data_IF_416217316068
#
_entry.id   IF_416217316068
#
_cell.length_a   1.000
_cell.length_b   1.000
_cell.length_c   1.000
_cell.angle_alpha   90.00
_cell.angle_beta   90.00
_cell.angle_gamma   90.00
#
_symmetry.space_group_name_H-M   'P 1'
#
loop_
_entity.id
_entity.type
_entity.pdbx_description
1 polymer ?
#
# COMPACT_ATOMS: atom_id res chain seq x y z
N UNK A 1 43.55 53.13 -49.23
CA UNK A 1 44.31 54.41 -49.18
C UNK A 1 44.95 55.16 -48.31
N UNK A 2 45.16 56.27 -48.09
CA UNK A 2 45.45 57.17 -46.92
C UNK A 2 44.70 56.80 -45.21
N UNK A 3 44.84 57.04 -44.43
CA UNK A 3 46.55 58.12 -43.78
C UNK A 3 45.83 57.73 -42.20
N UNK A 4 46.80 57.19 -41.27
CA UNK A 4 47.86 57.77 -40.59
C UNK A 4 48.21 58.88 -39.71
N UNK A 5 48.92 58.68 -38.61
CA UNK A 5 48.94 60.38 -37.53
C UNK A 5 48.10 59.15 -36.29
N UNK A 6 48.83 59.07 -34.93
CA UNK A 6 49.72 59.23 -34.12
C UNK A 6 49.38 60.90 -33.05
N UNK A 7 49.56 60.22 -31.88
CA UNK A 7 50.19 61.37 -30.54
C UNK A 7 49.77 60.36 -29.48
N UNK A 8 50.58 60.39 -28.26
CA UNK A 8 51.60 61.66 -27.59
C UNK A 8 50.62 62.31 -26.63
N UNK A 9 51.28 63.05 -25.32
CA UNK A 9 51.77 62.94 -24.50
C UNK A 9 51.27 63.08 -23.08
N UNK A 10 51.83 63.13 -21.57
CA UNK A 10 53.00 63.34 -20.99
C UNK A 10 53.28 62.84 -19.69
N UNK A 11 53.12 62.11 -19.24
CA UNK A 11 54.29 62.06 -17.78
C UNK A 11 54.02 63.08 -16.74
N UNK A 12 53.65 62.68 -15.16
CA UNK A 12 54.39 63.13 -14.18
C UNK A 12 53.74 62.29 -13.05
N UNK A 13 54.01 60.95 -11.73
CA UNK A 13 54.99 61.87 -10.47
C UNK A 13 54.50 62.59 -9.72
N UNK A 14 54.34 62.34 -7.99
CA UNK A 14 54.77 60.95 -7.29
C UNK A 14 54.25 61.61 -5.82
N UNK A 15 54.94 60.50 -5.31
CA UNK A 15 54.55 60.62 -3.30
C UNK A 15 52.70 60.02 -3.50
N UNK A 16 52.60 59.56 -2.33
CA UNK A 16 53.35 58.73 -1.12
C UNK A 16 53.36 59.29 0.23
N UNK A 17 52.21 59.52 1.02
CA UNK A 17 52.10 59.73 2.50
C UNK A 17 50.86 59.23 3.39
N UNK A 18 51.19 58.31 4.34
CA UNK A 18 50.08 57.87 5.09
C UNK A 18 49.31 58.93 6.00
N UNK A 19 48.14 58.77 5.99
CA UNK A 19 47.06 59.14 7.29
C UNK A 19 45.93 58.99 7.61
N UNK A 20 45.72 59.13 8.66
CA UNK A 20 44.38 57.69 9.48
C UNK A 20 43.50 58.56 10.12
N UNK A 21 42.38 58.75 9.48
CA UNK A 21 41.14 59.34 9.95
C UNK A 21 40.53 58.50 10.06
N UNK A 22 39.64 58.23 11.57
CA UNK A 22 38.32 57.53 11.79
C UNK A 22 37.07 58.10 10.59
N UNK A 23 36.04 56.91 9.88
CA UNK A 23 34.95 57.17 9.60
C UNK A 23 34.28 56.03 10.25
N UNK A 24 33.18 56.41 11.52
CA UNK A 24 31.84 55.70 11.43
C UNK A 24 31.10 55.06 10.53
N UNK A 25 31.97 53.51 10.18
CA UNK A 25 31.31 52.39 9.16
C UNK A 25 29.79 51.83 10.46
N UNK A 26 28.62 52.00 10.05
CA UNK A 26 27.11 51.77 10.58
C UNK A 26 27.79 49.85 10.87
N UNK A 27 27.71 49.31 11.94
CA UNK A 27 27.71 48.30 12.26
C UNK A 27 26.14 47.60 12.31
N UNK A 28 25.71 47.48 10.24
CA UNK A 28 24.30 46.33 10.01
C UNK A 28 24.96 45.13 11.49
N UNK A 29 24.05 44.94 12.54
CA UNK A 29 24.27 43.51 13.27
C UNK A 29 23.71 42.68 12.48
N UNK A 30 24.60 41.84 12.18
CA UNK A 30 23.91 40.29 11.56
C UNK A 30 23.75 39.44 12.99
N UNK A 31 22.17 39.61 13.45
CA UNK A 31 21.58 39.13 14.83
C UNK A 31 22.13 37.17 14.76
N UNK A 32 22.37 36.72 15.39
CA UNK A 32 22.81 35.71 15.81
C UNK A 32 21.96 34.41 14.84
N UNK A 33 22.04 33.55 13.63
CA UNK A 33 21.57 32.38 13.22
C UNK A 33 20.61 31.24 13.85
N UNK A 34 19.48 31.71 14.07
CA UNK A 34 18.77 31.42 15.15
C UNK A 34 19.07 29.78 14.54
N UNK A 35 19.52 29.23 15.22
CA UNK A 35 19.53 27.56 15.12
C UNK A 35 18.12 26.54 15.35
N UNK A 36 17.54 26.72 14.16
CA UNK A 36 16.21 26.04 14.48
C UNK A 36 16.52 24.39 14.79
N UNK A 37 16.05 24.65 16.10
CA UNK A 37 16.24 23.00 16.85
C UNK A 37 15.56 22.08 16.29
N UNK A 38 16.82 21.39 15.58
CA UNK A 38 16.74 19.87 14.85
C UNK A 38 15.81 19.34 15.04
N UNK A 39 14.62 19.11 14.77
CA UNK A 39 13.69 18.05 14.95
C UNK A 39 13.93 16.90 15.39
N UNK A 40 13.65 16.18 16.97
CA UNK A 40 13.88 15.17 17.49
C UNK A 40 13.83 14.08 16.38
N UNK A 41 14.44 13.03 16.11
CA UNK A 41 14.76 12.10 15.55
C UNK A 41 12.89 11.06 15.89
N UNK A 42 12.07 10.52 14.66
CA UNK A 42 11.16 9.81 14.83
C UNK A 42 11.35 8.83 15.70
N UNK A 43 10.75 8.37 16.54
CA UNK A 43 11.05 6.73 17.12
C UNK A 43 10.85 6.10 15.90
N UNK A 44 12.09 5.27 16.10
CA UNK A 44 11.79 3.84 15.49
C UNK A 44 10.75 3.27 15.88
N UNK A 45 10.27 2.37 14.86
CA UNK A 45 9.93 0.88 14.82
C UNK A 45 10.36 0.30 16.35
N UNK A 46 9.37 -0.45 16.82
CA UNK A 46 9.99 -1.01 18.34
C UNK A 46 10.75 -2.97 17.48
N UNK A 47 11.75 -2.38 16.80
CA UNK A 47 12.46 -4.13 16.39
C UNK A 47 13.96 -3.76 16.07
N UNK A 48 14.84 -4.68 16.43
CA UNK A 48 15.82 -4.51 15.96
C UNK A 48 15.87 -4.14 14.56
N UNK A 49 17.68 -3.58 14.57
CA UNK A 49 17.81 -2.60 12.89
C UNK A 49 17.88 -3.46 11.75
N UNK A 50 17.79 -5.36 11.73
CA UNK A 50 17.46 -6.31 10.78
C UNK A 50 16.34 -5.94 10.58
N UNK A 51 15.73 -5.66 11.28
CA UNK A 51 13.74 -6.22 11.00
C UNK A 51 13.42 -4.80 10.51
N UNK A 52 14.48 -3.96 10.66
CA UNK A 52 13.50 -2.48 10.41
C UNK A 52 13.31 -1.98 8.84
N UNK A 53 12.47 -1.17 8.42
CA UNK A 53 12.47 -0.85 7.14
C UNK A 53 12.15 0.87 7.45
N UNK A 54 13.10 1.39 6.97
CA UNK A 54 12.59 3.08 6.72
C UNK A 54 13.35 3.38 5.43
N UNK A 55 12.48 3.84 4.79
CA UNK A 55 12.55 4.68 3.09
C UNK A 55 11.88 6.10 3.63
N UNK A 56 12.98 6.88 3.05
CA UNK A 56 12.53 8.38 2.39
C UNK A 56 12.40 8.14 0.87
N UNK A 57 11.49 8.51 0.01
CA UNK A 57 10.63 8.59 -0.88
C UNK A 57 11.56 9.84 -1.24
N UNK A 58 11.76 10.03 -2.71
CA UNK A 58 12.02 11.53 -3.73
C UNK A 58 11.07 12.84 -3.24
N UNK A 59 10.01 12.31 -3.28
CA UNK A 59 8.80 13.12 -2.57
C UNK A 59 8.79 14.12 -1.33
N UNK A 60 9.61 13.00 -0.83
CA UNK A 60 10.10 13.75 0.48
C UNK A 60 9.14 12.95 1.88
N UNK A 61 8.09 12.25 1.56
CA UNK A 61 7.19 11.41 2.28
C UNK A 61 8.66 10.12 2.49
N UNK A 62 8.24 9.58 4.44
CA UNK A 62 9.10 8.74 4.82
C UNK A 62 8.38 7.15 5.06
N UNK A 63 8.10 6.44 4.73
CA UNK A 63 7.29 4.84 5.66
C UNK A 63 8.65 4.67 6.26
N UNK A 64 7.71 3.94 7.61
CA UNK A 64 8.88 3.05 8.79
C UNK A 64 7.80 2.27 8.78
N UNK A 65 8.70 0.89 9.02
CA UNK A 65 8.01 -0.32 9.51
C UNK A 65 8.71 -1.40 10.42
N UNK A 66 8.63 -2.42 10.92
CA UNK A 66 8.97 -3.69 11.31
C UNK A 66 8.87 -4.29 10.24
N UNK A 67 9.54 -5.57 10.07
CA UNK A 67 9.33 -6.80 9.19
C UNK A 67 9.67 -8.02 9.85
N UNK A 68 9.21 -9.09 10.06
CA UNK A 68 9.21 -10.38 10.15
C UNK A 68 8.78 -11.01 9.29
N UNK A 69 9.54 -12.72 9.23
CA UNK A 69 9.11 -13.71 8.99
C UNK A 69 8.36 -14.58 9.68
N UNK A 70 7.36 -15.61 9.36
CA UNK A 70 6.66 -16.62 9.16
C UNK A 70 6.83 -17.92 9.08
N UNK A 71 6.60 -18.94 9.46
CA UNK A 71 6.76 -19.99 8.33
C UNK A 71 5.78 -20.63 7.66
N UNK A 72 4.51 -19.89 8.48
CA UNK A 72 2.90 -19.77 7.63
C UNK A 72 2.40 -18.77 6.92
N UNK A 73 2.50 -17.42 7.43
CA UNK A 73 1.90 -16.65 6.42
C UNK A 73 2.95 -15.87 5.89
N UNK A 74 4.25 -16.09 5.65
CA UNK A 74 5.37 -15.72 4.72
C UNK A 74 5.63 -14.05 5.34
N UNK A 75 5.92 -12.94 5.28
CA UNK A 75 6.55 -12.05 5.37
C UNK A 75 5.31 -11.20 6.23
N UNK A 76 5.55 -10.69 7.54
CA UNK A 76 4.64 -10.27 8.16
C UNK A 76 4.99 -8.54 8.87
N UNK A 77 4.52 -7.59 7.90
CA UNK A 77 4.87 -6.22 8.57
C UNK A 77 4.23 -6.16 9.62
N UNK A 78 4.89 -4.88 10.63
CA UNK A 78 4.65 -4.58 12.01
C UNK A 78 4.78 -3.08 12.60
N UNK A 79 4.24 -2.55 13.24
CA UNK A 79 4.59 -0.97 13.90
C UNK A 79 3.98 0.15 12.25
N UNK A 80 3.58 -0.27 11.42
CA UNK A 80 3.54 0.76 9.76
C UNK A 80 3.20 1.94 10.24
N UNK A 81 3.72 3.00 9.83
CA UNK A 81 3.95 4.20 10.20
C UNK A 81 3.90 5.36 8.77
N UNK A 82 4.03 6.27 8.42
CA UNK A 82 3.25 7.51 7.45
C UNK A 82 3.69 8.33 8.01
N UNK A 83 5.33 9.11 7.24
CA UNK A 83 4.86 10.75 7.43
C UNK A 83 5.58 11.10 6.20
N UNK A 84 4.24 12.18 5.71
CA UNK A 84 4.38 12.68 4.33
C UNK A 84 5.41 14.56 4.24
N UNK A 85 5.31 15.00 3.95
CA UNK A 85 6.38 16.14 4.03
C UNK A 85 5.54 17.30 4.70
N UNK A 86 5.96 17.61 5.52
CA UNK A 86 5.33 18.63 6.90
C UNK A 86 4.21 18.17 7.96
N UNK A 87 4.58 17.11 7.86
CA UNK A 87 4.06 16.26 9.09
C UNK A 87 5.23 15.92 9.99
N UNK A 88 5.26 16.67 11.58
CA UNK A 88 6.23 17.18 12.31
C UNK A 88 6.48 15.68 13.11
N UNK A 89 5.35 14.29 13.33
CA UNK A 89 6.02 13.23 13.35
C UNK A 89 4.99 12.25 12.49
N UNK A 90 5.65 11.26 12.64
CA UNK A 90 5.12 10.05 11.25
C UNK A 90 3.60 9.57 12.03
N UNK A 91 2.96 9.06 11.49
CA UNK A 91 1.09 8.76 11.87
C UNK A 91 1.39 7.73 11.97
N UNK A 92 1.10 6.06 13.04
CA UNK A 92 1.12 5.06 12.72
C UNK A 92 -0.27 4.41 12.32
N UNK A 93 -0.33 3.47 11.37
CA UNK A 93 -1.41 3.35 10.61
C UNK A 93 -2.22 2.05 11.00
N UNK A 94 -1.21 0.57 10.66
CA UNK A 94 -1.55 -0.51 10.99
C UNK A 94 -0.16 -1.02 12.27
N UNK A 95 -1.18 -1.66 13.20
CA UNK A 95 -0.16 -2.48 13.81
C UNK A 95 0.54 -3.67 13.39
N UNK A 96 -0.49 -4.45 12.63
CA UNK A 96 0.00 -5.39 11.75
C UNK A 96 -0.55 -5.59 10.69
N UNK A 97 -0.11 -6.12 9.45
CA UNK A 97 -0.77 -6.44 8.64
C UNK A 97 0.20 -7.86 7.83
N UNK A 98 -0.61 -9.27 7.45
CA UNK A 98 -0.33 -10.25 6.81
C UNK A 98 -1.22 -10.92 5.81
N UNK A 99 -0.66 -11.54 5.35
CA UNK A 99 -1.41 -12.75 4.21
C UNK A 99 -2.08 -13.61 5.79
N UNK A 100 -3.40 -13.62 5.32
CA UNK A 100 -4.30 -14.54 6.14
C UNK A 100 -4.77 -16.01 5.86
N UNK A 101 -5.21 -16.13 4.29
CA UNK A 101 -5.17 -17.53 3.57
C UNK A 101 -4.97 -17.25 2.51
N UNK A 102 -4.32 -18.15 1.26
CA UNK A 102 -4.74 -18.64 0.07
C UNK A 102 -5.43 -20.22 0.13
N UNK A 103 -6.85 -19.58 -0.67
CA UNK A 103 -7.75 -20.82 -0.95
C UNK A 103 -7.60 -21.40 -2.18
N UNK A 104 -7.63 -22.49 -2.50
CA UNK A 104 -7.53 -23.00 -3.75
C UNK A 104 -8.22 -24.17 -4.32
N UNK A 105 -9.69 -23.65 -4.52
CA UNK A 105 -10.66 -24.79 -4.93
C UNK A 105 -10.44 -25.17 -6.20
N UNK A 106 -10.32 -26.38 -6.66
CA UNK A 106 -10.64 -26.78 -8.36
C UNK A 106 -12.08 -26.83 -8.04
N UNK A 107 -12.47 -26.64 -9.74
CA UNK A 107 -13.60 -26.74 -10.04
C UNK A 107 -14.11 -28.12 -10.43
N UNK A 108 -13.26 -29.12 -10.80
CA UNK A 108 -13.53 -30.74 -10.45
C UNK A 108 -14.10 -31.31 -9.04
N UNK A 109 -13.80 -30.42 -7.95
CA UNK A 109 -14.18 -30.74 -6.99
C UNK A 109 -13.71 -31.93 -6.27
N UNK A 110 -12.29 -32.53 -6.51
CA UNK A 110 -11.47 -33.55 -5.76
C UNK A 110 -10.30 -32.95 -4.74
N UNK A 111 -9.83 -31.63 -5.60
CA UNK A 111 -8.87 -30.92 -4.82
C UNK A 111 -9.12 -29.70 -4.19
N UNK A 112 -9.03 -29.27 -3.03
CA UNK A 112 -8.73 -27.43 -1.97
C UNK A 112 -7.79 -27.84 -1.35
N UNK A 113 -7.35 -26.84 -1.50
CA UNK A 113 -6.14 -26.03 -0.70
C UNK A 113 -5.63 -24.98 0.20
N UNK A 114 -6.00 -25.17 1.35
CA UNK A 114 -5.03 -24.02 2.03
C UNK A 114 -3.53 -23.63 2.21
N UNK A 115 -2.96 -23.34 1.38
CA UNK A 115 -1.62 -22.76 0.84
C UNK A 115 -0.83 -22.85 2.54
N UNK A 116 -1.37 -21.11 2.61
CA UNK A 116 -0.89 -20.60 4.26
C UNK A 116 -0.95 -21.84 5.46
N UNK A 117 -1.97 -22.63 5.41
CA UNK A 117 -2.25 -22.84 6.80
C UNK A 117 -2.02 -24.22 6.79
N UNK A 118 -2.31 -25.33 5.50
CA UNK A 118 -2.01 -26.54 5.28
C UNK A 118 -0.10 -26.89 5.22
N UNK A 119 0.41 -25.94 3.81
CA UNK A 119 1.39 -26.28 3.64
C UNK A 119 2.64 -25.22 4.11
N UNK A 120 2.36 -24.40 4.54
CA UNK A 120 3.24 -23.49 5.58
C UNK A 120 3.68 -22.76 4.55
N UNK A 121 3.17 -22.12 3.50
CA UNK A 121 3.38 -21.19 2.44
C UNK A 121 4.80 -20.23 2.67
N UNK A 122 4.76 -19.73 3.76
CA UNK A 122 6.28 -18.97 4.21
C UNK A 122 7.67 -20.10 4.24
N UNK A 123 7.31 -21.30 4.17
CA UNK A 123 8.88 -21.88 4.08
C UNK A 123 9.01 -22.14 3.21
N UNK A 124 7.98 -21.64 1.67
CA UNK A 124 8.36 -22.14 0.43
C UNK A 124 8.90 -21.02 -0.29
N UNK A 125 9.63 -20.34 0.12
CA UNK A 125 10.45 -18.69 0.26
C UNK A 125 11.52 -19.43 -0.55
N UNK A 126 11.64 -18.73 -1.99
CA UNK A 126 12.62 -18.80 -2.72
C UNK A 126 13.78 -17.97 -2.65
N UNK A 127 15.11 -18.15 -3.00
CA UNK A 127 16.46 -17.26 -3.14
C UNK A 127 16.15 -16.10 -4.70
N UNK A 128 15.76 -15.31 -4.63
CA UNK A 128 16.27 -14.88 -5.62
C UNK A 128 17.82 -14.00 -5.94
N UNK A 129 17.55 -14.00 -7.35
CA UNK A 129 18.77 -12.85 -7.70
C UNK A 129 18.86 -12.03 -7.93
N UNK A 130 19.59 -10.95 -8.41
CA UNK A 130 20.01 -9.44 -8.24
C UNK A 130 19.07 -8.44 -9.10
N UNK A 131 18.61 -9.83 -10.30
CA UNK A 131 17.69 -9.50 -11.18
C UNK A 131 16.34 -9.20 -10.84
N UNK A 132 16.15 -10.10 -9.69
CA UNK A 132 14.35 -10.24 -9.19
C UNK A 132 14.49 -9.03 -8.66
N UNK A 133 15.27 -7.91 -7.90
CA UNK A 133 15.27 -6.79 -6.85
C UNK A 133 15.39 -5.83 -8.19
N UNK A 134 15.15 -5.36 -9.12
CA UNK A 134 16.01 -4.32 -9.55
C UNK A 134 15.92 -2.64 -8.50
N UNK A 135 17.00 -2.64 -8.99
CA UNK A 135 17.24 -1.16 -7.88
C UNK A 135 16.98 -0.76 -6.44
N UNK A 136 16.99 -2.42 -5.83
CA UNK A 136 16.68 -3.04 -4.91
C UNK A 136 17.82 -3.53 -3.97
N UNK A 137 17.55 -3.72 -2.36
CA UNK A 137 18.21 -4.44 -1.45
C UNK A 137 17.64 -6.07 -1.64
N UNK A 138 17.72 -7.18 -1.85
CA UNK A 138 17.43 -8.23 -1.58
C UNK A 138 18.22 -8.49 0.38
N UNK A 139 16.87 -8.55 1.15
CA UNK A 139 17.26 -8.94 2.65
C UNK A 139 17.50 -10.44 2.79
N UNK A 140 17.85 -10.86 3.59
CA UNK A 140 18.34 -12.31 4.28
C UNK A 140 17.44 -12.56 5.08
N UNK A 141 16.37 -13.83 4.91
CA UNK A 141 15.41 -14.09 5.97
C UNK A 141 15.90 -15.75 6.72
N UNK A 142 15.46 -15.71 7.79
CA UNK A 142 16.03 -17.11 8.40
C UNK A 142 14.60 -17.68 8.29
N UNK A 143 14.17 -18.66 7.43
CA UNK A 143 13.59 -19.54 7.30
C UNK A 143 14.08 -20.71 8.11
N UNK A 144 13.53 -21.41 8.92
CA UNK A 144 13.06 -22.11 9.91
C UNK A 144 13.45 -23.88 8.81
N UNK A 145 12.75 -24.10 8.16
CA UNK A 145 12.21 -25.27 7.46
C UNK A 145 11.95 -25.05 6.00
N UNK A 146 12.74 -24.64 5.36
CA UNK A 146 12.63 -24.20 3.86
C UNK A 146 12.95 -25.24 2.85
N UNK A 147 11.40 -25.40 2.33
CA UNK A 147 11.47 -26.61 1.05
C UNK A 147 12.11 -26.43 -0.21
N UNK A 148 12.73 -25.18 -0.31
CA UNK A 148 13.27 -25.24 -1.64
C UNK A 148 14.95 -24.57 -1.27
N UNK A 149 15.83 -24.44 -0.72
CA UNK A 149 16.60 -23.65 -0.08
C UNK A 149 17.20 -24.77 0.93
N UNK A 150 18.88 -25.11 0.71
CA UNK A 150 19.61 -25.83 1.36
C UNK A 150 20.44 -25.07 2.50
N UNK A 151 19.57 -23.85 2.37
CA UNK A 151 20.12 -23.36 3.84
C UNK A 151 18.57 -22.20 4.31
N UNK A 152 18.64 -22.44 5.74
CA UNK A 152 17.76 -21.74 6.44
C UNK A 152 17.74 -20.12 5.90
N UNK A 153 18.86 -19.52 5.59
CA UNK A 153 19.70 -18.22 5.36
C UNK A 153 19.09 -17.86 4.03
N UNK A 154 17.76 -17.59 3.42
CA UNK A 154 17.63 -17.25 2.20
C UNK A 154 17.21 -16.01 2.15
N UNK A 155 17.68 -15.94 0.92
CA UNK A 155 18.23 -14.35 0.14
C UNK A 155 16.34 -14.14 -0.95
N UNK A 156 15.38 -13.92 0.30
CA UNK A 156 14.14 -14.17 0.09
C UNK A 156 13.48 -12.64 -0.21
N UNK A 157 13.07 -11.82 0.30
CA UNK A 157 12.74 -10.35 0.73
C UNK A 157 13.73 -8.80 -0.44
N UNK A 158 13.10 -8.86 -1.46
CA UNK A 158 12.91 -7.72 -2.16
C UNK A 158 12.55 -6.36 -0.95
N UNK A 159 13.51 -4.88 -0.92
CA UNK A 159 13.21 -3.96 -0.94
C UNK A 159 13.61 -2.96 -2.05
N UNK A 160 12.61 -2.13 -2.54
CA UNK A 160 12.56 -1.42 -3.46
C UNK A 160 12.25 -0.08 -3.86
N UNK A 161 12.42 0.63 -4.65
CA UNK A 161 11.01 2.04 -4.90
C UNK A 161 10.80 2.09 -6.44
N UNK A 162 9.95 1.54 -7.00
CA UNK A 162 9.47 2.00 -8.20
C UNK A 162 8.67 3.38 -8.85
N UNK A 163 8.13 3.76 -10.02
CA UNK A 163 7.49 4.44 -9.96
C UNK A 163 6.15 4.23 -10.25
N UNK A 164 5.15 5.29 -9.53
CA UNK A 164 3.68 4.93 -9.46
C UNK A 164 3.13 5.95 -10.80
N UNK A 165 3.91 6.48 -11.52
CA UNK A 165 3.30 7.85 -12.63
C UNK A 165 3.04 9.16 -11.75
N UNK A 166 2.54 9.55 -12.40
CA UNK A 166 1.71 10.96 -11.93
C UNK A 166 1.21 10.70 -10.25
N UNK A 167 2.03 11.94 -9.00
CA UNK A 167 1.44 11.89 -8.48
C UNK A 167 0.25 13.13 -8.33
N UNK A 168 0.64 13.96 -8.78
CA UNK A 168 -0.64 15.11 -9.27
C UNK A 168 0.02 15.59 -10.69
N UNK A 169 -1.50 16.15 -11.25
CA UNK A 169 -1.59 17.18 -12.46
C UNK A 169 -2.22 18.50 -11.98
N UNK A 170 -2.08 19.75 -12.21
CA UNK A 170 -3.14 20.67 -12.09
C UNK A 170 -2.71 21.52 -13.17
N UNK A 171 -3.65 22.07 -14.29
CA UNK A 171 -3.49 23.12 -14.87
C UNK A 171 -4.64 24.42 -14.16
N UNK A 172 -3.91 25.48 -13.68
CA UNK A 172 -4.99 26.54 -13.23
C UNK A 172 -5.13 27.24 -14.59
N UNK A 173 -6.49 27.86 -14.31
CA UNK A 173 -6.78 29.01 -14.97
C UNK A 173 -7.45 30.20 -14.51
N UNK A 174 -7.09 31.37 -14.53
CA UNK A 174 -6.87 32.52 -13.46
C UNK A 174 -8.92 33.55 -14.23
N UNK A 175 -9.31 33.97 -13.49
CA UNK A 175 -11.18 34.91 -13.69
C UNK A 175 -10.69 35.42 -15.25
N UNK A 176 -9.62 35.59 -15.74
CA UNK A 176 -9.49 36.26 -17.24
C UNK A 176 -9.79 35.39 -18.18
N UNK A 177 -9.39 33.92 -18.06
CA UNK A 177 -9.96 32.97 -19.17
C UNK A 177 -8.25 32.69 -19.88
N UNK A 178 -7.37 32.59 -19.09
CA UNK A 178 -6.02 32.58 -19.85
C UNK A 178 -5.48 31.20 -19.49
N UNK A 179 -4.65 30.67 -20.01
CA UNK A 179 -3.86 29.58 -19.00
C UNK A 179 -2.87 29.94 -18.03
N UNK A 180 -3.29 29.16 -16.89
CA UNK A 180 -2.68 29.70 -16.04
C UNK A 180 -1.16 28.77 -15.89
N UNK A 181 -0.81 29.04 -14.51
CA UNK A 181 0.80 27.52 -14.12
C UNK A 181 -0.14 26.12 -14.14
N UNK A 182 0.58 25.35 -15.05
CA UNK A 182 0.43 24.36 -14.34
C UNK A 182 1.58 23.96 -13.50
N UNK A 183 0.94 22.85 -12.67
CA UNK A 183 1.85 21.87 -11.38
C UNK A 183 1.76 20.87 -11.64
N UNK A 184 2.83 19.83 -11.81
CA UNK A 184 2.90 18.57 -11.68
C UNK A 184 3.82 18.01 -10.80
N UNK A 185 3.78 16.55 -10.55
CA UNK A 185 4.74 15.95 -9.79
C UNK A 185 4.39 14.24 -10.47
N UNK A 186 5.71 13.49 -10.50
CA UNK A 186 5.87 11.92 -10.62
C UNK A 186 5.68 11.21 -9.13
N UNK A 187 5.14 10.17 -8.73
CA UNK A 187 4.99 9.63 -7.59
C UNK A 187 6.35 8.54 -7.36
N UNK A 188 6.30 8.26 -6.38
CA UNK A 188 6.95 6.77 -5.53
C UNK A 188 6.13 6.61 -4.76
N UNK A 189 6.46 4.64 -5.39
CA UNK A 189 6.26 4.05 -3.65
C UNK A 189 7.70 3.46 -2.96
N UNK A 190 7.68 3.18 -1.78
CA UNK A 190 8.46 1.74 -1.33
C UNK A 190 7.70 0.40 -1.56
N UNK A 191 7.94 -0.80 -2.49
CA UNK A 191 8.11 -1.63 -2.55
C UNK A 191 8.57 -2.79 -1.86
N UNK A 192 8.06 -3.70 -1.54
CA UNK A 192 8.44 -4.65 -0.56
C UNK A 192 7.55 -6.22 -1.46
N UNK A 193 8.50 -7.13 -1.24
CA UNK A 193 8.09 -8.70 -1.69
C UNK A 193 8.79 -9.75 -1.74
N UNK A 194 8.20 -10.82 -1.63
CA UNK A 194 8.20 -12.12 -1.57
C UNK A 194 7.72 -12.83 -2.32
N UNK A 195 8.84 -14.39 -3.09
CA UNK A 195 8.42 -15.26 -3.81
C UNK A 195 8.19 -16.33 -3.29
N UNK A 196 7.11 -16.70 -3.00
CA UNK A 196 7.19 -18.62 -2.25
C UNK A 196 6.31 -19.47 -3.36
N UNK A 197 6.76 -20.63 -3.14
CA UNK A 197 6.25 -21.81 -3.97
C UNK A 197 5.60 -22.56 -3.27
N UNK A 198 4.29 -22.69 -3.79
CA UNK A 198 3.75 -24.15 -3.26
C UNK A 198 3.55 -25.22 -4.42
N UNK A 199 3.83 -26.59 -4.52
CA UNK A 199 3.88 -27.29 -5.95
C UNK A 199 4.48 -26.68 -6.82
N UNK A 200 3.32 -26.98 -8.17
CA UNK A 200 3.65 -26.21 -9.39
C UNK A 200 3.66 -25.06 -9.18
N UNK A 201 2.98 -24.17 -8.39
CA UNK A 201 2.59 -22.62 -8.42
C UNK A 201 3.44 -21.41 -7.44
N UNK A 202 3.87 -20.81 -7.43
CA UNK A 202 4.50 -19.22 -7.26
C UNK A 202 3.42 -18.58 -7.14
N UNK A 203 3.99 -17.33 -5.94
CA UNK A 203 3.09 -16.78 -5.40
C UNK A 203 4.10 -15.34 -5.08
N UNK A 204 3.59 -14.32 -6.13
CA UNK A 204 4.38 -13.06 -5.80
C UNK A 204 3.66 -11.92 -4.87
N UNK A 205 4.04 -11.99 -3.40
CA UNK A 205 3.62 -11.34 -2.24
C UNK A 205 3.89 -9.72 -2.13
N UNK A 206 3.29 -8.99 -2.81
CA UNK A 206 3.99 -7.26 -2.81
C UNK A 206 2.84 -6.54 -2.04
N UNK A 207 3.89 -5.75 -1.32
CA UNK A 207 3.36 -4.64 -0.38
C UNK A 207 3.61 -3.52 -1.16
N UNK A 208 3.08 -2.62 -1.13
CA UNK A 208 3.28 -0.92 -2.41
C UNK A 208 2.94 0.31 -1.06
N UNK A 209 3.60 0.54 -0.38
CA UNK A 209 3.80 2.20 0.11
C UNK A 209 3.72 3.42 -0.53
N UNK A 210 3.22 3.86 -1.24
CA UNK A 210 3.25 4.97 -1.70
C UNK A 210 3.19 6.69 -1.27
N UNK A 211 3.92 7.46 -1.92
CA UNK A 211 3.84 8.50 -1.45
C UNK A 211 2.95 9.63 -1.06
N UNK A 212 1.21 9.23 -1.29
CA UNK A 212 0.45 10.13 -0.63
C UNK A 212 -0.06 9.43 0.31
N UNK A 213 0.52 8.48 0.60
CA UNK A 213 -0.16 7.57 1.78
C UNK A 213 -0.80 6.26 1.55
N UNK A 214 -1.25 6.37 0.39
CA UNK A 214 -2.15 5.09 -0.35
C UNK A 214 -0.70 3.70 0.33
N UNK A 215 -1.51 2.62 0.69
CA UNK A 215 -1.05 1.36 0.92
C UNK A 215 -1.62 -0.10 -0.26
N UNK A 216 -1.15 -0.47 -1.41
CA UNK A 216 -1.58 -1.30 -2.18
C UNK A 216 -0.91 -2.64 -1.57
N UNK A 217 -1.90 -3.82 -1.58
CA UNK A 217 -1.35 -5.04 -1.24
C UNK A 217 -2.02 -6.26 -1.91
N UNK A 218 -0.97 -6.76 -3.04
CA UNK A 218 -1.49 -7.77 -4.14
C UNK A 218 -1.15 -9.49 -3.71
N UNK A 219 -1.00 -10.33 -3.97
CA UNK A 219 -0.57 -11.58 -4.45
C UNK A 219 -0.89 -11.58 -6.39
N UNK A 220 0.54 -11.99 -6.81
CA UNK A 220 0.37 -12.51 -8.40
C UNK A 220 0.86 -14.32 -8.01
N UNK A 221 0.19 -14.58 -9.18
CA UNK A 221 0.50 -16.27 -9.24
C UNK A 221 1.05 -16.11 -10.55
N UNK A 222 1.55 -17.20 -10.20
CA UNK A 222 2.73 -17.82 -11.52
C UNK A 222 2.94 -19.04 -11.47
N UNK A 223 4.27 -19.52 -12.07
CA UNK A 223 4.54 -20.63 -12.18
C UNK A 223 4.39 -21.80 -13.18
N UNK A 224 3.03 -22.38 -12.78
CA UNK A 224 2.86 -23.67 -13.87
C UNK A 224 1.80 -24.05 -13.41
N UNK A 225 1.00 -24.02 -14.96
CA UNK A 225 -0.66 -25.54 -14.10
C UNK A 225 -0.16 -26.77 -13.43
N UNK A 226 -1.29 -26.78 -12.69
CA UNK A 226 -0.99 -28.68 -12.20
C UNK A 226 -0.82 -29.12 -13.34
N UNK A 227 0.15 -30.53 -12.77
CA UNK A 227 0.68 -31.54 -13.62
C UNK A 227 -0.08 -32.52 -14.01
N UNK A 228 -0.95 -32.83 -13.17
CA UNK A 228 -1.71 -34.19 -13.27
C UNK A 228 -3.80 -34.29 -13.79
N UNK A 229 -3.96 -32.50 -13.84
CA UNK A 229 -5.14 -32.08 -13.66
C UNK A 229 -5.70 -31.92 -15.38
N UNK A 230 -5.67 -32.46 -16.23
CA UNK A 230 -5.82 -32.76 -17.68
C UNK A 230 -6.80 -33.03 -18.89
N UNK A 231 -8.30 -33.72 -18.06
CA UNK A 231 -9.57 -34.04 -18.25
C UNK A 231 -10.48 -33.69 -18.58
N UNK A 232 -10.32 -33.22 -17.79
CA UNK A 232 -11.70 -31.93 -17.21
C UNK A 232 -12.50 -31.10 -18.39
N UNK A 233 -12.52 -31.98 -19.82
CA UNK A 233 -13.64 -31.53 -20.97
C UNK A 233 -14.61 -31.33 -21.07
N UNK A 234 -15.44 -31.70 -19.82
CA UNK A 234 -17.15 -31.48 -19.90
C UNK A 234 -17.22 -30.04 -19.19
N UNK A 235 -16.10 -28.77 -19.27
CA UNK A 235 -16.80 -27.87 -19.36
C UNK A 235 -16.16 -27.39 -17.38
N UNK A 236 -15.67 -28.11 -17.20
CA UNK A 236 -14.84 -27.76 -15.69
C UNK A 236 -13.29 -27.26 -16.06
N UNK A 237 -12.69 -27.87 -17.02
CA UNK A 237 -11.30 -27.32 -17.87
C UNK A 237 -11.47 -26.65 -19.47
N UNK A 238 -10.21 -26.06 -19.36
CA UNK A 238 -9.97 -25.20 -20.82
C UNK A 238 -9.44 -26.01 -21.42
N UNK A 239 -9.73 -26.74 -23.04
CA UNK A 239 -8.41 -27.11 -23.80
C UNK A 239 -7.27 -26.36 -24.01
N UNK A 240 -6.09 -26.71 -23.83
CA UNK A 240 -4.51 -26.76 -23.94
C UNK A 240 -4.48 -27.20 -24.74
N UNK A 241 -2.65 -26.75 -25.55
CA UNK A 241 -2.28 -27.58 -26.40
C UNK A 241 -2.84 -27.74 -27.89
N UNK A 242 -2.37 -28.85 -28.13
CA UNK A 242 -2.50 -29.09 -30.20
C UNK A 242 -4.35 -29.77 -30.30
N UNK A 243 -4.80 -29.10 -30.57
CA UNK A 243 -6.03 -29.41 -30.90
C UNK A 243 -7.27 -30.54 -29.69
N UNK A 244 -7.06 -29.59 -29.08
CA UNK A 244 -8.52 -29.96 -27.62
C UNK A 244 -8.12 -31.35 -27.24
N UNK A 245 -7.07 -31.88 -27.00
CA UNK A 245 -6.81 -33.58 -26.24
C UNK A 245 -6.80 -33.07 -25.04
N UNK A 246 -6.19 -32.23 -23.97
CA UNK A 246 -5.65 -32.36 -22.96
C UNK A 246 -6.53 -31.18 -22.82
N UNK A 247 -7.27 -30.75 -21.17
CA UNK A 247 -7.75 -30.15 -21.01
C UNK A 247 -7.68 -29.39 -19.27
N UNK A 248 -7.06 -28.32 -19.26
CA UNK A 248 -6.56 -28.31 -17.47
C UNK A 248 -7.76 -27.26 -17.21
N UNK A 249 -7.89 -28.05 -15.75
CA UNK A 249 -8.70 -27.68 -15.09
C UNK A 249 -8.98 -26.09 -13.91
N UNK A 250 -9.97 -25.67 -14.35
CA UNK A 250 -10.38 -24.30 -14.15
C UNK A 250 -10.69 -24.74 -12.40
N UNK A 251 -10.26 -23.36 -11.18
CA UNK A 251 -9.92 -23.45 -10.52
C UNK A 251 -9.99 -21.75 -9.80
N UNK A 252 -10.25 -21.41 -8.53
CA UNK A 252 -10.16 -20.32 -8.03
C UNK A 252 -8.77 -19.85 -7.21
N UNK A 253 -8.10 -18.77 -6.71
CA UNK A 253 -7.96 -18.29 -5.86
C UNK A 253 -7.99 -17.46 -4.99
N UNK A 254 -8.58 -17.91 -4.17
CA UNK A 254 -8.90 -16.80 -2.69
C UNK A 254 -7.99 -16.39 -1.85
N UNK A 255 -7.73 -15.10 -1.81
CA UNK A 255 -6.21 -14.64 -0.66
C UNK A 255 -7.21 -13.49 0.09
N UNK A 256 -7.11 -14.01 1.43
CA UNK A 256 -7.09 -13.53 2.68
C UNK A 256 -5.99 -12.39 3.07
N UNK A 257 -6.25 -11.42 3.67
CA UNK A 257 -5.47 -10.27 4.21
C UNK A 257 -6.31 -10.06 5.53
N UNK A 258 -5.29 -10.27 6.51
CA UNK A 258 -5.64 -9.43 8.17
C UNK A 258 -4.68 -8.14 8.02
N UNK A 259 -5.58 -7.14 8.75
CA UNK A 259 -5.09 -5.68 8.81
C UNK A 259 -5.30 -5.43 10.05
N UNK A 260 -4.54 -5.38 11.24
CA UNK A 260 -4.93 -4.65 12.63
C UNK A 260 -4.77 -3.38 12.74
N UNK A 261 -5.55 -2.66 12.50
CA UNK A 261 -5.94 -0.88 12.54
C UNK A 261 -5.03 -0.36 13.82
N UNK A 262 -4.33 1.08 13.91
CA UNK A 262 -3.30 1.24 15.07
C UNK A 262 -3.29 2.42 14.65
N UNK A 263 -4.42 3.16 13.68
CA UNK A 263 -4.35 4.76 13.40
C UNK A 263 -3.62 5.92 14.65
N UNK A 264 -2.71 6.29 14.34
CA UNK A 264 -2.30 7.44 15.36
C UNK A 264 -1.85 7.04 16.55
N UNK A 265 -1.48 5.74 16.84
CA UNK A 265 -0.77 5.15 18.13
C UNK A 265 -2.03 4.05 18.85
N UNK A 266 -3.40 4.07 18.34
CA UNK A 266 -4.44 3.78 19.17
C UNK A 266 -5.04 2.37 18.37
N UNK A 267 -5.00 1.48 19.27
CA UNK A 267 -5.92 0.01 18.36
C UNK A 267 -7.47 0.65 18.31
N UNK A 268 -7.68 1.43 19.40
CA UNK A 268 -9.36 1.57 19.58
C UNK A 268 -9.75 3.12 17.83
N UNK A 269 -10.49 2.11 17.23
CA UNK A 269 -10.85 2.71 15.83
C UNK A 269 -12.20 2.44 15.70
N UNK A 270 -13.07 2.57 14.46
CA UNK A 270 -14.31 2.81 14.04
C UNK A 270 -14.45 2.01 12.69
N UNK A 271 -15.07 1.46 12.66
CA UNK A 271 -15.13 1.21 10.77
C UNK A 271 -16.99 1.94 10.80
N UNK A 272 -16.79 2.94 9.33
CA UNK A 272 -17.79 3.32 8.52
C UNK A 272 -18.04 2.69 7.51
N UNK A 273 -19.61 2.62 7.11
CA UNK A 273 -20.09 2.05 5.85
C UNK A 273 -20.43 3.42 5.28
N UNK A 274 -20.54 3.60 3.66
CA UNK A 274 -21.09 4.55 3.23
C UNK A 274 -21.33 3.79 1.77
N UNK A 275 -22.65 4.10 1.57
CA UNK A 275 -24.07 3.73 0.66
C UNK A 275 -24.54 5.12 0.09
N UNK A 276 -23.92 5.11 -0.98
CA UNK A 276 -24.76 5.96 -2.36
C UNK A 276 -25.35 5.83 -3.21
N UNK A 277 -26.67 6.22 -3.10
CA UNK A 277 -27.86 5.96 -3.79
C UNK A 277 -28.50 7.41 -4.91
N UNK A 278 -28.30 6.80 -6.44
CA UNK A 278 -28.64 7.74 -7.63
C UNK A 278 -30.24 7.22 -7.22
N UNK A 279 -30.89 9.07 -7.65
CA UNK A 279 -32.27 9.11 -7.88
C UNK A 279 -32.00 10.00 -9.35
N UNK A 280 -33.29 9.58 -9.96
CA UNK A 280 -33.09 9.66 -11.35
C UNK A 280 -33.40 11.15 -11.54
N UNK A 281 -33.56 11.94 -12.64
CA UNK A 281 -33.36 13.35 -13.31
C UNK A 281 -35.02 13.96 -12.79
N UNK A 282 -35.28 14.89 -12.66
CA UNK A 282 -36.70 15.38 -12.25
C UNK A 282 -36.95 17.17 -12.37
N UNK A 283 -37.82 16.70 -13.54
CA UNK A 283 -37.55 18.58 -14.56
C UNK A 283 -36.54 18.54 -15.57
N UNK A 284 -36.22 19.60 -15.40
CA UNK A 284 -34.91 20.56 -16.22
C UNK A 284 -33.53 20.03 -15.27
N UNK A 285 -33.66 19.34 -14.13
CA UNK A 285 -32.75 19.43 -13.41
C UNK A 285 -32.02 17.59 -13.51
N UNK A 286 -30.28 17.51 -14.01
CA UNK A 286 -30.10 16.04 -13.92
C UNK A 286 -30.31 15.31 -12.73
N UNK A 287 -29.67 13.69 -12.53
CA UNK A 287 -30.28 13.05 -11.68
C UNK A 287 -29.49 13.56 -10.12
N UNK A 288 -29.88 13.21 -9.61
CA UNK A 288 -29.28 13.64 -7.93
C UNK A 288 -28.85 12.24 -7.38
N UNK A 289 -26.98 12.37 -6.64
CA UNK A 289 -27.10 11.16 -5.66
C UNK A 289 -26.58 11.76 -4.22
N UNK A 290 -27.39 10.82 -3.17
CA UNK A 290 -27.37 11.21 -1.89
C UNK A 290 -26.53 9.54 -1.07
N UNK A 291 -25.36 10.16 -0.15
CA UNK A 291 -24.99 8.95 0.39
C UNK A 291 -25.11 9.38 2.02
N UNK A 292 -25.36 7.52 2.30
CA UNK A 292 -25.87 7.96 3.55
C UNK A 292 -24.25 6.96 4.68
N UNK A 293 -24.58 7.35 5.85
CA UNK A 293 -23.13 7.01 6.62
C UNK A 293 -24.06 6.00 7.71
N UNK A 294 -23.54 4.93 7.22
CA UNK A 294 -23.49 3.84 8.27
C UNK A 294 -22.45 3.14 9.30
N UNK A 295 -22.89 3.45 11.12
CA UNK A 295 -21.76 2.84 12.30
C UNK A 295 -21.66 1.42 11.55
N UNK A 296 -20.75 0.81 11.58
CA UNK A 296 -20.40 -0.35 11.90
C UNK A 296 -20.20 -0.63 13.43
N UNK A 297 -21.01 -0.75 14.17
CA UNK A 297 -20.76 -0.85 15.68
C UNK A 297 -20.35 -2.48 16.28
N UNK A 298 -21.11 -3.49 15.37
CA UNK A 298 -20.98 -4.54 15.33
C UNK A 298 -20.03 -5.53 14.54
N UNK A 299 -19.39 -6.40 14.18
CA UNK A 299 -18.72 -7.16 13.46
C UNK A 299 -19.97 -7.33 12.31
N UNK A 300 -19.19 -7.81 11.20
CA UNK A 300 -19.66 -7.30 9.57
C UNK A 300 -19.52 -8.08 8.52
N UNK A 301 -19.60 -8.90 8.08
CA UNK A 301 -19.38 -9.56 6.88
C UNK A 301 -19.82 -8.78 5.63
N UNK A 302 -19.26 -8.03 4.62
CA UNK A 302 -19.88 -7.47 3.65
C UNK A 302 -19.46 -7.15 2.08
N UNK A 303 -20.20 -7.41 0.94
CA UNK A 303 -19.39 -7.48 -0.03
C UNK A 303 -19.56 -5.80 -0.81
N UNK A 304 -18.35 -5.40 -1.48
CA UNK A 304 -18.47 -4.65 -2.84
C UNK A 304 -19.32 -4.21 -3.66
N UNK A 305 -20.13 -3.04 -3.64
CA UNK A 305 -21.71 -2.81 -4.54
C UNK A 305 -20.90 -1.19 -4.91
N UNK A 306 -21.86 -1.22 -6.47
CA UNK A 306 -21.58 0.04 -6.96
C UNK A 306 -22.05 0.95 -5.97
N UNK A 307 -20.86 2.00 -5.83
CA UNK A 307 -21.14 3.51 -4.98
C UNK A 307 -21.10 2.94 -3.25
N UNK A 308 -20.72 1.54 -2.85
CA UNK A 308 -20.30 1.41 -1.60
C UNK A 308 -19.43 1.40 -1.47
N UNK A 309 -18.54 1.85 -0.18
CA UNK A 309 -17.15 1.38 0.56
C UNK A 309 -17.24 1.52 2.07
N UNK A 310 -16.00 1.40 2.38
CA UNK A 310 -15.94 1.68 4.25
C UNK A 310 -14.47 2.27 4.38
N UNK A 311 -14.33 2.74 5.48
CA UNK A 311 -13.46 3.30 6.25
C UNK A 311 -13.08 2.21 7.75
N UNK A 312 -11.96 2.55 8.00
CA UNK A 312 -11.34 2.43 9.24
C UNK A 312 -10.85 3.71 10.17
N UNK A 313 -11.88 4.72 10.78
CA UNK A 313 -11.38 6.19 11.08
C UNK A 313 -10.76 6.07 12.71
N UNK A 314 -9.74 6.95 12.79
CA UNK A 314 -9.36 7.13 14.11
C UNK A 314 -10.43 7.49 15.82
N UNK A 315 -10.66 6.99 16.64
CA UNK A 315 -11.19 7.99 17.69
C UNK A 315 -11.10 9.05 18.50
N UNK A 316 -10.12 9.25 18.34
CA UNK A 316 -8.50 10.90 18.97
C UNK A 316 -8.17 11.66 17.70
N UNK A 317 -7.46 10.92 16.47
CA UNK A 317 -6.29 11.77 16.13
C UNK A 317 -7.23 12.39 14.82
N UNK A 318 -6.36 13.42 14.49
CA UNK A 318 -6.84 14.58 13.49
C UNK A 318 -6.34 14.74 12.48
N UNK A 319 -6.94 15.32 11.31
CA UNK A 319 -6.04 16.36 10.65
C UNK A 319 -5.70 18.21 10.86
N UNK A 320 -5.22 18.35 10.16
CA UNK A 320 -5.03 20.31 10.69
C UNK A 320 -6.20 20.42 10.73
N UNK A 321 -7.31 20.22 9.78
CA UNK A 321 -8.62 20.85 10.03
C UNK A 321 -9.38 20.58 10.99
N UNK A 322 -9.12 19.08 11.32
CA UNK A 322 -9.71 18.38 12.61
C UNK A 322 -10.85 17.44 12.68
N UNK A 323 -10.74 17.16 10.69
CA UNK A 323 -11.41 15.78 10.45
C UNK A 323 -10.97 15.02 11.20
N UNK A 324 -11.49 13.44 11.45
CA UNK A 324 -10.42 12.94 12.01
C UNK A 324 -10.31 11.57 11.28
N UNK A 325 -9.04 10.90 11.14
CA UNK A 325 -7.81 10.38 10.31
C UNK A 325 -8.51 8.77 10.29
N UNK A 326 -8.66 8.47 8.35
CA UNK A 326 -9.05 7.33 8.64
C UNK A 326 -8.50 6.69 7.47
N UNK A 327 -8.68 5.87 6.93
CA UNK A 327 -8.04 4.88 5.77
C UNK A 327 -9.79 3.72 5.16
N UNK A 328 -9.85 4.32 4.40
CA UNK A 328 -10.69 4.04 3.15
C UNK A 328 -10.57 2.47 2.42
N UNK A 329 -10.95 1.80 2.43
CA UNK A 329 -10.67 0.12 1.93
C UNK A 329 -11.19 0.67 0.48
N UNK A 330 -10.75 0.19 -0.85
CA UNK A 330 -10.27 0.01 -2.12
C UNK A 330 -10.29 -1.04 -2.51
N UNK A 331 -11.25 -2.05 -2.32
CA UNK A 331 -11.86 -3.33 -3.34
C UNK A 331 -11.04 -3.33 -4.45
N UNK A 332 -10.03 -4.45 -5.16
CA UNK A 332 -9.64 -4.62 -6.44
C UNK A 332 -11.05 -5.52 -7.14
N UNK A 333 -10.38 -5.67 -8.52
CA UNK A 333 -11.31 -6.74 -9.28
C UNK A 333 -11.85 -8.12 -8.25
N UNK A 334 -12.45 -8.52 -8.52
CA UNK A 334 -13.46 -9.88 -7.86
C UNK A 334 -14.05 -10.79 -8.52
N UNK A 335 -13.65 -11.97 -8.66
CA UNK A 335 -14.56 -13.19 -9.35
C UNK A 335 -14.97 -14.23 -7.88
N UNK A 336 -15.85 -13.80 -7.26
CA UNK A 336 -16.02 -14.10 -5.78
C UNK A 336 -16.44 -15.98 -6.30
N UNK A 337 -15.83 -16.80 -5.34
CA UNK A 337 -15.71 -18.63 -5.47
C UNK A 337 -16.96 -18.15 -3.98
N UNK A 338 -18.40 -18.97 -4.50
CA UNK A 338 -19.34 -19.05 -3.60
C UNK A 338 -19.54 -20.59 -2.80
N UNK A 339 -18.30 -21.69 -2.84
CA UNK A 339 -18.13 -22.84 -2.72
C UNK A 339 -17.84 -23.22 -1.10
N UNK A 340 -17.65 -21.88 -0.26
CA UNK A 340 -17.20 -21.66 1.25
C UNK A 340 -17.93 -20.72 1.91
N UNK A 341 -18.65 -20.72 2.92
CA UNK A 341 -19.13 -19.80 3.59
C UNK A 341 -18.11 -18.61 3.87
N UNK A 342 -16.64 -19.10 4.04
CA UNK A 342 -15.80 -17.76 4.63
C UNK A 342 -15.07 -17.17 2.99
N UNK A 343 -15.36 -17.70 1.67
CA UNK A 343 -15.43 -17.11 0.73
C UNK A 343 -16.52 -16.39 0.07
N UNK A 344 -17.47 -16.12 1.33
CA UNK A 344 -18.87 -15.52 0.20
C UNK A 344 -18.75 -13.63 0.41
N UNK A 345 -17.59 -13.04 1.60
CA UNK A 345 -17.96 -11.48 1.34
C UNK A 345 -16.30 -11.29 1.03
N UNK A 346 -16.62 -10.11 0.85
CA UNK A 346 -14.98 -9.11 -0.02
C UNK A 346 -14.44 -8.61 1.33
N UNK A 347 -15.08 -8.37 2.24
CA UNK A 347 -14.46 -7.59 3.58
C UNK A 347 -15.52 -8.49 4.69
N UNK A 348 -14.70 -8.95 6.00
CA UNK A 348 -15.20 -8.89 7.44
C UNK A 348 -14.67 -8.17 8.36
N UNK A 349 -15.48 -7.86 9.34
CA UNK A 349 -14.82 -7.09 10.28
C UNK A 349 -15.21 -8.02 11.43
N UNK A 350 -13.99 -7.99 12.35
CA UNK A 350 -14.08 -8.79 13.79
C UNK A 350 -13.75 -8.17 14.96
N UNK A 351 -13.99 -8.51 15.65
CA UNK A 351 -13.55 -7.79 17.08
C UNK A 351 -12.13 -8.59 17.21
N UNK A 352 -11.05 -7.60 17.71
CA UNK A 352 -9.53 -8.04 18.00
C UNK A 352 -9.80 -9.61 18.98
N UNK A 353 -9.32 -10.52 18.38
CA UNK A 353 -8.98 -11.66 19.26
C UNK A 353 -7.56 -11.78 18.89
N UNK A 354 -6.91 -12.68 20.10
CA UNK A 354 -5.61 -12.62 19.68
C UNK A 354 -5.33 -14.56 18.94
N UNK A 355 -5.93 -15.24 19.34
CA UNK A 355 -5.96 -16.77 18.80
C UNK A 355 -6.47 -16.45 16.85
N UNK A 356 -7.47 -15.28 16.71
CA UNK A 356 -7.85 -15.21 15.30
C UNK A 356 -6.75 -14.90 14.24
N UNK A 357 -5.81 -16.05 13.87
CA UNK A 357 -4.81 -15.34 12.73
C UNK A 357 -5.28 -15.86 10.96
N UNK A 358 -5.85 -16.43 10.79
CA UNK A 358 -6.45 -16.94 9.30
C UNK A 358 -7.57 -17.23 9.48
N UNK A 359 -7.93 -16.69 7.91
CA UNK A 359 -9.30 -16.99 7.56
C UNK A 359 -10.15 -18.04 7.49
N UNK A 360 -9.41 -19.22 7.28
CA UNK A 360 -9.88 -20.59 7.45
C UNK A 360 -8.73 -21.42 7.91
N UNK A 361 -8.99 -22.84 8.89
CA UNK A 361 -7.71 -23.38 8.86
C UNK A 361 -7.46 -22.92 10.03
N UNK A 362 -7.57 -22.13 10.66
CA UNK A 362 -7.16 -21.31 11.72
C UNK A 362 -5.91 -21.77 13.06
N UNK A 363 -4.54 -21.74 12.59
CA UNK A 363 -3.90 -22.54 12.99
C UNK A 363 -3.56 -21.24 14.74
N UNK A 364 -4.39 -20.68 15.04
CA UNK A 364 -3.94 -20.02 15.95
C UNK A 364 -4.54 -20.71 17.60
N UNK A 365 -3.91 -20.15 18.50
CA UNK A 365 -3.91 -20.45 19.92
C UNK A 365 -5.21 -20.41 20.50
N UNK A 366 -6.59 -20.88 19.91
CA UNK A 366 -7.70 -20.57 20.26
C UNK A 366 -8.52 -22.03 21.80
N UNK A 367 -9.22 -21.75 22.30
CA UNK A 367 -9.69 -22.56 23.24
C UNK A 367 -10.61 -24.35 22.47
N UNK A 368 -10.70 -24.94 22.93
CA UNK A 368 -11.44 -26.19 22.13
C UNK A 368 -12.43 -25.80 21.89
N UNK A 369 -12.71 -26.23 21.08
CA UNK A 369 -14.54 -25.40 20.07
C UNK A 369 -14.54 -24.53 19.54
N UNK A 370 -13.96 -23.40 19.84
CA UNK A 370 -13.50 -21.99 18.77
C UNK A 370 -13.47 -22.56 17.29
N UNK A 371 -14.79 -21.61 16.95
CA UNK A 371 -14.52 -21.77 15.36
C UNK A 371 -13.49 -21.76 14.73
N UNK A 372 -13.21 -21.78 13.19
CA UNK A 372 -11.97 -22.09 12.36
C UNK A 372 -11.74 -21.37 11.64
N UNK A 373 -12.78 -20.34 11.20
CA UNK A 373 -13.09 -19.79 10.09
C UNK A 373 -13.59 -18.37 10.03
N UNK A 374 -13.92 -17.31 9.76
CA UNK A 374 -14.09 -16.02 9.93
C UNK A 374 -15.56 -15.46 10.07
N UNK A 375 -15.67 -16.57 8.97
CA UNK A 375 -17.42 -16.54 8.90
C UNK A 375 -18.05 -16.34 10.01
N UNK A 376 -17.75 -17.61 10.94
CA UNK A 376 -17.98 -17.71 12.21
C UNK A 376 -17.68 -17.32 13.43
N UNK A 377 -16.76 -16.41 12.90
CA UNK A 377 -16.03 -15.68 14.32
C UNK A 377 -16.91 -14.27 13.93
N UNK A 378 -17.75 -13.61 12.68
CA UNK A 378 -18.90 -12.53 12.87
C UNK A 378 -19.74 -13.45 13.59
N UNK A 379 -19.87 -12.87 14.74
CA UNK A 379 -21.20 -13.40 15.60
C UNK A 379 -21.96 -12.40 15.87
N UNK A 380 -21.39 -11.12 15.71
CA UNK A 380 -22.44 -9.79 15.89
C UNK A 380 -21.52 -9.45 17.27
N UNK A 381 -20.71 -9.92 17.81
CA UNK A 381 -20.02 -9.23 19.07
C UNK A 381 -19.45 -7.54 18.64
N UNK A 382 -19.59 -6.58 19.98
CA UNK A 382 -19.33 -5.30 19.66
C UNK A 382 -17.71 -4.88 19.15
N UNK A 383 -17.72 -4.28 17.93
CA UNK A 383 -16.37 -3.53 17.74
C UNK A 383 -15.97 -3.11 18.64
N UNK A 384 -14.72 -2.60 19.16
CA UNK A 384 -13.80 -1.59 19.66
C UNK A 384 -12.22 -1.62 19.24
N UNK A 385 -11.96 -3.06 18.93
CA UNK A 385 -10.29 -2.66 18.24
C UNK A 385 -10.68 -3.82 17.04
N UNK A 386 -11.43 -2.99 16.09
CA UNK A 386 -11.77 -3.79 14.83
C UNK A 386 -10.83 -4.09 13.52
N UNK A 387 -10.48 -6.02 13.69
CA UNK A 387 -9.53 -6.74 12.81
C UNK A 387 -10.60 -6.82 11.24
N UNK A 388 -9.40 -5.93 10.31
CA UNK A 388 -10.30 -6.19 8.58
C UNK A 388 -9.94 -7.21 8.00
N UNK A 389 -10.91 -8.20 7.90
CA UNK A 389 -9.84 -8.94 6.75
C UNK A 389 -10.76 -9.07 5.39
N UNK A 390 -9.55 -8.70 4.43
CA UNK A 390 -9.81 -8.43 3.26
C UNK A 390 -9.43 -9.56 2.47
N UNK A 391 -10.64 -9.97 1.67
CA UNK A 391 -10.74 -11.46 0.57
C UNK A 391 -10.77 -11.00 -0.81
N UNK A 392 -9.75 -11.33 -1.90
CA UNK A 392 -10.15 -11.50 -2.89
C UNK A 392 -9.86 -12.51 -3.61
N UNK A 393 -10.78 -12.94 -4.36
CA UNK A 393 -11.24 -14.06 -5.43
C UNK A 393 -10.76 -13.44 -6.81
N UNK A 394 -10.33 -14.91 -7.46
CA UNK A 394 -9.87 -14.83 -8.80
C UNK A 394 -10.21 -16.22 -9.00
N UNK A 395 -11.14 -16.31 -10.75
CA UNK A 395 -11.26 -17.47 -11.00
C UNK A 395 -10.17 -17.55 -12.12
N UNK A 396 -9.81 -18.71 -12.36
CA UNK A 396 -8.46 -18.48 -13.04
C UNK A 396 -9.26 -20.40 -14.25
N UNK A 397 -10.26 -19.39 -15.50
CA UNK A 397 -10.58 -20.25 -16.60
C UNK A 397 -8.84 -20.41 -17.18
N UNK A 398 -8.44 -21.51 -17.31
CA UNK A 398 -6.74 -21.62 -17.65
C UNK A 398 -6.79 -21.12 -19.25
N UNK A 399 -5.87 -20.66 -19.80
CA UNK A 399 -5.59 -20.93 -21.37
C UNK A 399 -4.23 -21.22 -21.85
N UNK A 400 -4.26 -21.19 -23.39
CA UNK A 400 -3.01 -22.04 -24.04
C UNK A 400 -1.79 -20.74 -23.29
N UNK A 401 -1.68 -19.90 -23.05
CA UNK A 401 -0.69 -18.73 -22.84
C UNK A 401 -0.16 -19.00 -21.33
N UNK A 402 -0.89 -19.42 -20.58
CA UNK A 402 -1.20 -19.88 -18.51
C UNK A 402 -0.36 -21.29 -18.19
N UNK A 403 0.23 -21.99 -19.47
CA UNK A 403 1.45 -22.98 -19.77
C UNK A 403 3.00 -22.44 -19.04
N UNK A 404 3.82 -23.48 -18.86
CA UNK A 404 5.10 -22.99 -17.84
C UNK A 404 5.57 -22.27 -19.22
N UNK A 405 6.44 -21.41 -18.89
CA UNK A 405 5.84 -20.41 -17.12
C UNK A 405 4.69 -19.55 -17.42
N UNK A 406 3.86 -20.01 -16.61
CA UNK A 406 2.84 -18.90 -16.45
C UNK A 406 3.18 -17.60 -16.29
N UNK A 407 2.08 -16.64 -17.03
CA UNK A 407 2.51 -15.06 -16.51
C UNK A 407 1.68 -14.97 -15.25
N UNK A 408 1.53 -14.02 -14.88
CA UNK A 408 1.50 -13.25 -13.86
C UNK A 408 -0.18 -12.68 -13.56
N UNK A 409 -0.68 -13.51 -12.61
CA UNK A 409 -2.23 -13.04 -12.38
C UNK A 409 -2.36 -12.76 -11.31
N UNK A 410 -2.64 -11.05 -11.52
CA UNK A 410 -2.23 -10.41 -9.94
C UNK A 410 -3.83 -9.82 -9.50
N UNK A 411 -4.05 -10.42 -8.01
CA UNK A 411 -5.24 -10.12 -7.17
C UNK A 411 -4.70 -9.27 -6.06
N UNK A 412 -5.90 -8.25 -5.32
CA UNK A 412 -4.95 -7.48 -4.19
C UNK A 412 -6.16 -6.35 -3.70
N UNK A 413 -6.05 -4.98 -3.39
CA UNK A 413 -6.74 -4.04 -2.87
C UNK A 413 -5.47 -3.27 -2.57
N UNK A 414 -6.45 -2.15 -2.32
CA UNK A 414 -5.69 -1.03 -1.70
C UNK A 414 -6.72 -0.19 -0.23
N UNK A 415 -5.22 0.27 0.41
CA UNK A 415 -6.29 1.33 1.70
C UNK A 415 -5.63 2.51 1.04
N UNK A 416 -6.30 3.63 1.21
CA UNK A 416 -6.34 5.02 0.35
C UNK A 416 -6.44 5.81 1.79
N UNK A 417 -5.85 6.99 2.10
CA UNK A 417 -5.99 7.65 3.12
C UNK A 417 -6.83 8.56 3.04
N UNK A 418 -7.63 8.95 4.04
CA UNK A 418 -8.94 9.54 3.83
C UNK A 418 -8.75 10.32 4.92
N UNK A 419 -9.16 11.41 4.56
CA UNK A 419 -8.89 12.48 6.06
C UNK A 419 -7.64 12.71 6.83
N UNK A 420 -6.51 11.64 5.78
CA UNK A 420 -5.28 11.58 7.03
C UNK A 420 -4.16 13.02 6.92
N UNK A 421 -4.49 13.62 6.07
CA UNK A 421 -3.98 15.35 5.81
C UNK A 421 -4.88 15.80 5.74
N UNK A 422 -4.35 17.29 5.99
CA UNK A 422 -5.87 18.71 5.22
C UNK A 422 -5.83 18.74 3.67
N UNK A 423 -4.88 18.77 2.97
CA UNK A 423 -4.85 18.94 1.79
C UNK A 423 -4.27 17.69 1.13
N UNK A 424 -4.03 17.54 -0.04
CA UNK A 424 -2.56 16.66 -1.03
C UNK A 424 -1.63 16.52 -0.31
N UNK A 425 -0.98 15.26 0.29
CA UNK A 425 0.47 15.29 0.92
C UNK A 425 1.54 15.90 0.50
N UNK A 426 1.09 16.05 -1.17
CA UNK A 426 2.20 16.48 -2.31
C UNK A 426 2.05 17.87 -2.55
N UNK A 427 0.88 18.79 -1.84
CA UNK A 427 0.74 19.87 -2.33
C UNK A 427 1.29 21.02 -2.19
N UNK A 428 1.85 21.54 -3.29
CA UNK A 428 3.31 22.27 -3.70
C UNK A 428 3.10 23.77 -3.02
N UNK A 429 4.25 24.73 -2.56
CA UNK A 429 3.78 25.45 -1.30
C UNK A 429 3.09 26.46 -2.20
N UNK A 430 3.19 27.36 -2.79
CA UNK A 430 2.62 28.10 -3.85
C UNK A 430 0.79 27.59 -3.50
N UNK A 431 0.48 26.29 -3.67
CA UNK A 431 -1.30 26.38 -3.11
C UNK A 431 -1.68 25.58 -1.98
N UNK A 432 -0.93 26.52 -1.10
CA UNK A 432 -1.12 25.93 0.38
C UNK A 432 -2.17 26.81 0.85
N UNK A 433 -2.81 27.91 0.11
CA UNK A 433 -3.54 28.66 1.03
C UNK A 433 -5.28 28.33 0.46
N UNK A 434 -4.92 26.96 -0.72
CA UNK A 434 -6.15 26.56 -1.68
C UNK A 434 -7.05 25.78 -0.35
N UNK A 435 -6.61 25.50 0.89
CA UNK A 435 -6.84 24.61 1.95
C UNK A 435 -8.50 25.36 2.45
N UNK A 436 -9.65 24.38 2.18
CA UNK A 436 -11.14 24.58 2.40
C UNK A 436 -11.50 26.08 1.45
N UNK A 437 -10.78 26.80 0.65
CA UNK A 437 -11.24 27.82 0.07
C UNK A 437 -11.34 27.87 -1.63
N UNK A 438 -12.40 27.93 -2.09
CA UNK A 438 -12.91 28.09 -3.39
C UNK A 438 -12.82 29.22 -4.08
N UNK A 439 -11.28 29.97 -4.39
CA UNK A 439 -11.68 30.50 -5.40
C UNK A 439 -11.80 32.03 -5.23
N UNK A 440 -11.35 32.98 -4.44
CA UNK A 440 -10.74 34.08 -4.80
C UNK A 440 -9.60 35.05 -4.14
N UNK A 441 -8.32 35.29 -4.73
CA UNK A 441 -7.29 36.14 -4.01
C UNK A 441 -6.12 34.94 -3.35
N UNK A 442 -5.11 34.34 -4.28
CA UNK A 442 -4.16 34.05 -3.58
C UNK A 442 -3.18 33.94 -5.22
#
# INVERSE_FOLDING_TARGET
MRVNRISRARRRAALGLSLAALAAGATAGAGPAAAHPKAAAAPAPNCSAAYRIEQKLSTGTTWRMCWRFNSTSGVVLEDISYQPPGEAKPIKVLNSAKLAQIHVPYDDGNAEYNDVTEYNFGNGLLNMKPAECPGGTIKTVKVREPMYSASQDVKGLCATTRSRGHAYHLQTEPPNGNVGKSYQAQGKDLLLYTVNKVSWYEYITEWRFQDDGTMTMNVGATGSLAPEDYDSGDGRGWPIGKGAKDYADSHSHNVFWRLDFGLDGSSKTRVEQYDSKVSPAAGDRGPTNKTTLTKVTKELAGDAKNMRWWRVVSQSGKNKDGHARSYELVPGAQTKYPGRPFTNHDVYFTEYNKCEQYASGNLGACATGHPDSVDKWVNGQSLTHPVVWMNVGFHHIVRDEDQQPMPVHWQGFSIAPRDVTAMNPLTPADLKGINGHVGRDS
#
